data_IF_374471785736
#
_entry.id   IF_374471785736
#
_cell.length_a   1.000
_cell.length_b   1.000
_cell.length_c   1.000
_cell.angle_alpha   90.00
_cell.angle_beta   90.00
_cell.angle_gamma   90.00
#
_symmetry.space_group_name_H-M   'P 1'
#
loop_
_entity.id
_entity.type
_entity.pdbx_description
1 polymer ?
#
# COMPACT_ATOMS: atom_id res chain seq x y z
N UNK A 1 10.62 -91.26 0.93
CA UNK A 1 9.72 -89.64 0.52
C UNK A 1 10.38 -88.48 0.96
N UNK A 2 10.73 -88.27 -0.54
CA UNK A 2 11.26 -86.84 -1.08
C UNK A 2 11.66 -85.79 -0.10
N UNK A 3 11.98 -85.26 0.71
CA UNK A 3 12.41 -83.74 0.88
C UNK A 3 11.86 -82.66 0.08
N UNK A 4 10.85 -82.29 -0.39
CA UNK A 4 10.77 -81.25 -1.54
C UNK A 4 11.61 -79.53 -1.09
N UNK A 5 12.11 -79.40 -1.75
CA UNK A 5 12.85 -77.95 -1.26
C UNK A 5 11.92 -76.85 -1.90
N UNK A 6 11.28 -76.04 -1.03
CA UNK A 6 10.81 -74.65 -2.04
C UNK A 6 11.67 -73.87 -2.06
N UNK A 7 12.13 -74.03 -3.26
CA UNK A 7 12.67 -72.44 -3.91
C UNK A 7 12.09 -71.15 -4.18
N UNK A 8 12.65 -70.75 -3.31
CA UNK A 8 12.51 -69.04 -3.33
C UNK A 8 12.50 -68.17 -4.36
N UNK A 9 11.27 -68.06 -5.29
CA UNK A 9 12.19 -67.25 -6.44
C UNK A 9 12.06 -65.75 -6.04
N UNK A 10 13.00 -65.01 -6.78
CA UNK A 10 13.79 -63.76 -6.32
C UNK A 10 12.27 -62.68 -6.28
N UNK A 11 12.25 -62.11 -5.43
CA UNK A 11 11.55 -60.99 -5.10
C UNK A 11 12.13 -59.57 -6.30
N UNK A 12 10.82 -59.24 -7.45
CA UNK A 12 11.52 -58.71 -8.50
C UNK A 12 10.88 -57.29 -7.76
N UNK A 13 12.06 -56.20 -7.62
CA UNK A 13 11.76 -54.96 -7.07
C UNK A 13 11.11 -54.11 -8.46
N UNK A 14 10.27 -53.39 -8.05
CA UNK A 14 10.27 -52.58 -9.57
C UNK A 14 11.16 -51.18 -9.24
N UNK A 15 11.64 -51.43 -10.72
CA UNK A 15 12.21 -50.46 -11.09
C UNK A 15 11.70 -48.98 -11.35
N UNK A 16 12.16 -48.08 -10.01
CA UNK A 16 11.40 -46.65 -10.64
C UNK A 16 12.16 -45.89 -11.46
N UNK A 17 11.28 -46.19 -12.86
CA UNK A 17 12.54 -45.01 -13.66
C UNK A 17 11.98 -43.28 -13.09
N UNK A 18 13.50 -42.97 -13.50
CA UNK A 18 14.08 -41.58 -12.46
C UNK A 18 13.49 -40.54 -13.36
N UNK A 19 12.77 -41.02 -14.86
CA UNK A 19 12.62 -39.33 -15.80
C UNK A 19 11.63 -39.21 -15.59
N UNK A 20 10.34 -39.18 -14.84
CA UNK A 20 9.01 -38.43 -14.45
C UNK A 20 9.17 -37.14 -13.99
N UNK A 21 10.13 -36.42 -14.40
CA UNK A 21 10.51 -35.09 -13.14
C UNK A 21 9.51 -34.21 -13.87
N UNK A 22 8.29 -34.23 -13.49
CA UNK A 22 6.74 -32.93 -14.06
C UNK A 22 7.84 -31.87 -14.42
N UNK A 23 7.45 -31.23 -15.45
CA UNK A 23 8.39 -29.76 -15.64
C UNK A 23 7.56 -29.70 -16.08
N UNK A 24 7.59 -28.33 -14.90
CA UNK A 24 6.01 -27.84 -14.50
C UNK A 24 6.14 -26.10 -15.27
N UNK A 25 5.33 -26.21 -16.50
CA UNK A 25 5.32 -25.13 -17.58
C UNK A 25 5.53 -23.68 -16.88
N UNK A 26 6.62 -22.79 -17.14
CA UNK A 26 6.64 -21.49 -16.87
C UNK A 26 5.10 -20.44 -16.83
N UNK A 27 5.29 -20.01 -15.44
CA UNK A 27 4.02 -19.05 -15.20
C UNK A 27 4.00 -17.77 -15.87
N UNK A 28 2.53 -18.17 -17.14
CA UNK A 28 2.49 -17.05 -18.16
C UNK A 28 2.27 -16.10 -17.26
N UNK A 29 2.84 -14.91 -17.78
CA UNK A 29 2.45 -13.48 -17.44
C UNK A 29 1.29 -13.17 -17.80
N UNK A 30 0.60 -12.74 -16.88
CA UNK A 30 -0.89 -12.30 -16.69
C UNK A 30 -1.35 -11.39 -17.84
N UNK A 31 -1.56 -11.24 -18.89
CA UNK A 31 -1.82 -9.91 -20.21
C UNK A 31 -2.43 -8.96 -19.30
N UNK A 32 -2.73 -7.38 -19.73
CA UNK A 32 -3.20 -6.50 -19.35
C UNK A 32 -4.81 -6.31 -18.86
N UNK A 33 -4.86 -6.02 -17.97
CA UNK A 33 -6.12 -6.55 -17.09
C UNK A 33 -7.57 -5.13 -17.67
N UNK A 34 -8.31 -6.27 -18.23
CA UNK A 34 -9.50 -5.71 -18.97
C UNK A 34 -10.82 -5.35 -17.88
N UNK A 35 -10.66 -4.11 -18.02
CA UNK A 35 -11.94 -3.23 -17.54
C UNK A 35 -12.89 -3.45 -17.81
N UNK A 36 -14.34 -3.77 -16.97
CA UNK A 36 -15.83 -3.80 -17.54
C UNK A 36 -16.07 -2.67 -16.93
N UNK A 37 -16.30 -2.18 -18.55
CA UNK A 37 -17.26 -0.46 -18.49
C UNK A 37 -18.73 -0.63 -17.42
N UNK A 38 -18.65 0.60 -16.75
CA UNK A 38 -20.05 0.56 -15.97
C UNK A 38 -21.29 0.75 -16.84
N UNK A 39 -21.35 1.23 -17.67
CA UNK A 39 -22.58 0.68 -18.75
C UNK A 39 -23.01 -1.04 -18.97
N UNK A 40 -21.92 -1.97 -19.21
CA UNK A 40 -22.07 -3.05 -19.25
C UNK A 40 -22.50 -3.56 -17.61
N UNK A 41 -22.07 -3.25 -16.47
CA UNK A 41 -22.04 -3.32 -15.36
C UNK A 41 -24.06 -3.17 -15.13
N UNK A 42 -23.68 -2.14 -15.17
CA UNK A 42 -25.53 -1.59 -15.28
C UNK A 42 -26.48 -2.74 -15.47
N UNK A 43 -26.47 -2.89 -17.36
CA UNK A 43 -27.08 -3.25 -18.43
C UNK A 43 -27.34 -4.76 -17.30
N UNK A 44 -25.84 -5.41 -17.12
CA UNK A 44 -26.16 -6.96 -16.80
C UNK A 44 -26.48 -6.81 -15.21
N UNK A 45 -26.43 -6.02 -14.35
CA UNK A 45 -26.89 -5.74 -12.48
C UNK A 45 -28.90 -5.19 -12.99
N UNK A 46 -29.03 -4.50 -14.00
CA UNK A 46 -30.48 -4.12 -14.23
C UNK A 46 -31.30 -5.48 -14.42
N UNK A 47 -30.51 -6.23 -15.89
CA UNK A 47 -30.78 -7.37 -16.16
C UNK A 47 -31.81 -8.57 -15.21
N UNK A 48 -30.56 -8.43 -14.38
CA UNK A 48 -30.65 -9.38 -13.37
C UNK A 48 -31.52 -8.99 -12.10
N UNK A 49 -31.94 -8.01 -11.99
CA UNK A 49 -32.87 -7.40 -11.30
C UNK A 49 -34.13 -7.40 -11.65
N UNK A 50 -34.56 -7.55 -12.81
CA UNK A 50 -35.87 -7.92 -13.84
C UNK A 50 -35.88 -9.11 -14.17
N UNK A 51 -35.16 -10.19 -13.51
CA UNK A 51 -35.11 -11.58 -13.59
C UNK A 51 -34.86 -12.09 -15.61
N UNK A 52 -34.29 -11.15 -16.40
CA UNK A 52 -34.06 -11.14 -17.70
C UNK A 52 -32.50 -12.22 -17.62
N UNK A 53 -32.31 -12.28 -19.17
CA UNK A 53 -31.30 -12.98 -19.43
C UNK A 53 -29.95 -12.23 -19.26
N UNK A 54 -29.66 -12.26 -17.96
CA UNK A 54 -28.38 -11.41 -17.24
C UNK A 54 -27.26 -12.40 -17.89
N UNK A 55 -26.89 -13.61 -17.76
CA UNK A 55 -26.11 -14.41 -18.48
C UNK A 55 -25.55 -14.47 -19.97
N UNK A 56 -26.14 -14.10 -20.77
CA UNK A 56 -26.09 -13.97 -21.91
C UNK A 56 -25.48 -12.65 -22.10
N UNK A 57 -26.27 -11.67 -21.61
CA UNK A 57 -25.33 -9.99 -21.23
C UNK A 57 -23.63 -10.24 -20.68
N UNK A 58 -24.07 -10.63 -19.77
CA UNK A 58 -22.76 -10.96 -19.02
C UNK A 58 -21.43 -11.75 -20.22
N UNK A 59 -22.07 -12.87 -21.04
CA UNK A 59 -20.79 -13.26 -22.34
C UNK A 59 -20.67 -12.32 -23.29
N UNK A 60 -21.77 -11.83 -23.64
CA UNK A 60 -21.42 -10.70 -24.57
C UNK A 60 -20.39 -9.47 -24.53
N UNK A 61 -20.49 -9.02 -23.14
CA UNK A 61 -19.53 -8.08 -22.59
C UNK A 61 -18.18 -9.05 -21.71
N UNK A 62 -17.78 -10.04 -22.21
CA UNK A 62 -16.68 -10.83 -21.66
C UNK A 62 -16.28 -11.12 -20.19
N UNK A 63 -17.56 -11.12 -19.49
CA UNK A 63 -17.68 -11.13 -18.29
C UNK A 63 -18.10 -12.68 -17.50
N UNK A 64 -17.28 -13.76 -16.58
CA UNK A 64 -17.20 -14.39 -16.45
C UNK A 64 -18.69 -14.34 -15.68
N UNK A 65 -19.45 -15.58 -15.42
CA UNK A 65 -20.75 -15.51 -14.38
C UNK A 65 -20.24 -15.63 -12.70
N UNK A 66 -19.31 -15.94 -12.29
CA UNK A 66 -18.64 -16.17 -10.64
C UNK A 66 -18.34 -14.11 -10.72
N UNK A 67 -18.13 -13.83 -11.55
CA UNK A 67 -17.70 -12.18 -11.54
C UNK A 67 -19.52 -11.15 -11.00
N UNK A 68 -20.14 -11.76 -12.09
CA UNK A 68 -21.41 -11.61 -11.63
C UNK A 68 -22.16 -11.88 -10.31
N UNK A 69 -21.80 -12.85 -10.28
CA UNK A 69 -22.93 -13.16 -8.91
C UNK A 69 -21.70 -12.80 -7.57
N UNK A 70 -20.20 -12.26 -7.63
CA UNK A 70 -19.90 -11.62 -6.85
C UNK A 70 -20.51 -10.00 -6.53
N UNK A 71 -20.34 -9.58 -7.65
CA UNK A 71 -21.62 -8.20 -7.69
C UNK A 71 -22.76 -7.99 -7.35
N UNK A 72 -23.30 -9.26 -7.25
CA UNK A 72 -24.81 -9.10 -6.93
C UNK A 72 -24.62 -9.10 -4.78
N UNK A 73 -24.09 -9.95 -4.41
CA UNK A 73 -23.54 -9.83 -2.83
C UNK A 73 -23.37 -8.59 -2.57
N UNK A 74 -22.79 -7.62 -3.22
CA UNK A 74 -22.05 -6.11 -2.69
C UNK A 74 -23.53 -5.19 -3.13
N UNK A 75 -23.12 -3.76 -1.97
CA UNK A 75 -23.96 -3.06 -2.18
C UNK A 75 -23.90 -2.52 -3.57
N UNK A 76 -24.97 -2.02 -4.28
CA UNK A 76 -25.51 -1.28 -5.25
C UNK A 76 -25.99 -0.03 -5.26
N UNK A 77 -25.52 0.64 -5.69
CA UNK A 77 -26.10 2.03 -6.33
C UNK A 77 -25.86 2.25 -7.06
N UNK A 78 -27.35 3.04 -7.90
CA UNK A 78 -27.43 2.83 -9.58
C UNK A 78 -26.96 2.13 -10.33
N UNK A 79 -27.73 0.96 -10.19
CA UNK A 79 -27.28 -0.03 -10.34
C UNK A 79 -25.99 -0.78 -11.03
N UNK A 80 -25.19 -0.09 -9.83
CA UNK A 80 -24.01 -0.66 -10.44
C UNK A 80 -23.17 -1.06 -8.79
N UNK A 81 -22.20 -2.08 -8.91
CA UNK A 81 -22.00 -2.63 -7.63
C UNK A 81 -20.53 -2.04 -7.13
N UNK A 82 -20.83 -1.23 -6.12
CA UNK A 82 -19.98 -1.04 -5.62
C UNK A 82 -18.54 -1.54 -4.69
N UNK A 83 -17.37 -0.99 -5.61
CA UNK A 83 -16.29 -1.60 -5.10
C UNK A 83 -15.48 -0.69 -3.70
N UNK A 84 -14.98 -1.11 -3.05
CA UNK A 84 -14.39 -0.37 -2.02
C UNK A 84 -12.82 -0.38 -2.71
N UNK A 85 -11.67 0.86 -2.74
CA UNK A 85 -10.83 1.22 -3.47
C UNK A 85 -9.66 0.45 -3.00
N UNK A 86 -9.16 -0.41 -3.60
CA UNK A 86 -8.19 -1.09 -3.68
C UNK A 86 -6.95 -0.31 -2.68
N UNK A 87 -6.61 -0.62 -1.33
CA UNK A 87 -4.97 0.54 -0.91
C UNK A 87 -5.74 1.44 -0.58
N UNK A 88 -4.43 2.25 -0.21
CA UNK A 88 -5.27 3.48 0.67
C UNK A 88 -4.50 4.12 1.62
N UNK A 89 -4.44 4.63 2.93
CA UNK A 89 -3.12 5.39 3.45
C UNK A 89 -3.35 4.12 4.45
N UNK A 90 -1.92 3.68 5.06
CA UNK A 90 -1.92 3.18 5.88
C UNK A 90 -1.79 3.43 7.57
N UNK A 91 -1.87 3.13 8.39
CA UNK A 91 -1.08 3.36 9.73
C UNK A 91 0.19 4.28 9.90
N UNK A 92 0.38 5.35 9.99
CA UNK A 92 1.04 6.19 10.25
C UNK A 92 1.48 6.44 11.65
N UNK A 93 2.77 6.26 12.03
CA UNK A 93 3.01 6.81 13.66
C UNK A 93 2.92 8.10 13.97
N UNK A 94 2.84 9.64 12.79
CA UNK A 94 3.18 10.07 12.96
C UNK A 94 1.27 11.15 12.26
N UNK A 95 0.42 11.03 13.72
CA UNK A 95 -0.86 11.21 13.55
C UNK A 95 -1.02 13.04 13.10
N UNK A 96 -2.12 13.07 13.19
CA UNK A 96 -2.41 14.44 12.42
C UNK A 96 -2.38 15.66 13.98
N UNK A 97 -2.32 15.41 15.58
CA UNK A 97 -2.22 15.59 16.70
C UNK A 97 -0.59 16.52 16.46
N UNK A 98 0.28 15.16 16.06
CA UNK A 98 1.49 15.12 16.26
C UNK A 98 2.47 16.23 15.05
N UNK A 99 1.31 16.50 13.92
CA UNK A 99 1.69 17.44 12.80
C UNK A 99 1.45 18.54 13.54
N UNK A 100 0.40 19.02 14.72
CA UNK A 100 0.08 20.16 14.51
C UNK A 100 0.94 20.63 15.65
N UNK A 101 1.51 20.08 16.67
CA UNK A 101 2.67 19.95 17.84
C UNK A 101 4.07 20.56 16.62
N UNK A 102 4.53 19.83 15.78
CA UNK A 102 5.23 20.29 14.55
C UNK A 102 5.42 21.72 13.87
N UNK A 103 3.94 22.65 14.13
CA UNK A 103 3.54 23.47 13.29
C UNK A 103 3.79 24.62 14.65
N UNK A 104 3.78 24.14 15.83
CA UNK A 104 3.49 25.30 16.78
C UNK A 104 4.67 25.40 16.80
N UNK A 105 5.62 24.74 17.23
CA UNK A 105 6.78 24.55 17.80
C UNK A 105 7.97 25.43 16.98
N UNK A 106 7.73 24.61 15.55
CA UNK A 106 8.35 25.55 14.39
C UNK A 106 8.10 27.11 14.28
N UNK A 107 6.70 27.48 14.58
CA UNK A 107 6.21 28.58 14.63
C UNK A 107 7.05 29.22 15.90
N UNK A 108 7.54 28.91 16.77
CA UNK A 108 8.30 29.33 17.68
C UNK A 108 9.59 29.29 18.00
N UNK A 109 10.25 28.32 16.89
CA UNK A 109 11.22 28.25 17.13
C UNK A 109 12.18 27.91 15.94
N UNK A 110 11.65 29.23 14.91
CA UNK A 110 12.65 28.74 13.04
C UNK A 110 13.84 28.17 12.36
N UNK A 111 14.42 27.91 14.19
CA UNK A 111 16.11 28.09 13.32
C UNK A 111 15.89 26.69 14.09
N UNK A 112 15.16 25.81 14.51
CA UNK A 112 15.13 24.37 15.11
C UNK A 112 15.21 23.35 14.18
N UNK A 113 16.63 22.46 14.06
CA UNK A 113 16.72 21.05 13.80
C UNK A 113 15.98 20.31 13.23
N UNK A 114 15.23 19.71 12.63
CA UNK A 114 15.05 18.45 12.44
C UNK A 114 15.05 17.30 13.08
N UNK A 115 16.52 17.49 13.78
CA UNK A 115 16.89 16.58 14.31
C UNK A 115 16.25 17.04 16.04
N UNK A 116 16.53 17.89 16.93
CA UNK A 116 15.69 18.51 17.38
C UNK A 116 14.32 19.16 17.96
N UNK A 117 13.49 19.00 16.66
CA UNK A 117 12.11 18.48 16.43
C UNK A 117 12.08 17.51 16.67
N UNK A 118 12.91 16.21 16.11
CA UNK A 118 12.29 14.79 16.66
C UNK A 118 12.20 14.88 18.11
N UNK A 119 13.49 15.08 18.93
CA UNK A 119 13.56 15.00 20.37
C UNK A 119 12.21 15.72 21.37
N UNK A 120 12.03 17.01 20.72
CA UNK A 120 10.60 17.77 21.02
C UNK A 120 9.80 16.67 20.95
N UNK A 121 9.23 16.52 19.99
CA UNK A 121 8.32 15.26 19.62
C UNK A 121 8.33 14.46 20.35
N UNK A 122 9.30 13.38 20.82
CA UNK A 122 9.20 12.09 21.47
C UNK A 122 8.99 12.43 22.75
N UNK A 123 9.57 13.85 23.16
CA UNK A 123 9.50 14.67 24.95
C UNK A 123 8.26 14.93 24.87
N UNK A 124 7.68 15.45 24.41
CA UNK A 124 6.08 15.77 23.98
C UNK A 124 4.96 14.72 24.36
N UNK A 125 5.35 13.41 23.42
CA UNK A 125 4.30 12.32 23.16
C UNK A 125 5.10 11.03 23.58
N UNK A 126 4.64 10.56 24.48
CA UNK A 126 5.01 9.46 25.60
C UNK A 126 4.68 8.31 24.66
N UNK A 127 5.95 7.27 24.78
CA UNK A 127 5.82 6.21 23.63
C UNK A 127 6.36 6.49 22.74
N UNK A 128 6.46 7.65 22.19
CA UNK A 128 6.45 8.10 20.14
C UNK A 128 7.93 7.28 19.78
N UNK A 129 7.90 6.61 19.15
CA UNK A 129 9.44 6.34 18.55
C UNK A 129 9.17 6.15 17.05
N UNK A 130 9.89 7.91 16.76
CA UNK A 130 10.21 7.70 14.79
C UNK A 130 11.61 8.21 14.57
N UNK A 131 11.68 8.15 13.81
CA UNK A 131 12.82 8.82 12.95
C UNK A 131 13.01 10.27 12.49
N UNK A 132 14.30 10.65 12.59
CA UNK A 132 13.85 12.21 11.83
C UNK A 132 14.12 12.34 10.24
N UNK A 133 13.90 11.04 9.51
CA UNK A 133 13.48 11.26 8.33
C UNK A 133 11.76 10.86 8.43
N UNK A 134 11.33 10.22 9.48
CA UNK A 134 9.42 10.24 9.14
C UNK A 134 8.87 11.86 9.69
N UNK A 135 9.82 12.40 10.44
CA UNK A 135 9.14 14.07 10.57
C UNK A 135 9.40 14.88 9.68
N UNK A 136 10.82 14.56 9.30
CA UNK A 136 10.93 15.30 7.43
C UNK A 136 10.06 14.55 6.53
N UNK A 137 9.62 13.78 6.34
CA UNK A 137 9.07 13.44 5.23
C UNK A 137 7.37 13.86 5.84
N UNK A 138 6.71 14.00 7.05
CA UNK A 138 5.44 14.51 7.52
C UNK A 138 5.25 16.25 7.63
N UNK A 139 6.62 16.74 7.20
CA UNK A 139 6.80 18.02 7.47
C UNK A 139 6.53 18.39 5.59
N UNK A 140 6.99 17.93 4.55
CA UNK A 140 6.70 18.13 3.49
C UNK A 140 5.18 18.46 2.98
N UNK A 141 4.50 18.23 3.47
CA UNK A 141 3.15 17.92 3.39
C UNK A 141 2.67 19.25 4.66
N UNK A 142 2.85 20.21 5.16
CA UNK A 142 2.15 20.58 6.38
C UNK A 142 2.72 22.57 5.78
N UNK A 143 3.54 22.42 4.70
CA UNK A 143 4.10 23.59 3.75
C UNK A 143 3.48 24.95 4.50
N UNK A 144 4.20 25.41 5.75
CA UNK A 144 4.62 27.34 6.26
C UNK A 144 5.73 27.53 4.72
N UNK A 145 5.37 28.73 4.05
CA UNK A 145 6.84 29.75 3.36
C UNK A 145 6.51 30.32 4.76
N UNK A 146 7.71 30.41 4.91
CA UNK A 146 8.08 31.49 6.37
C UNK A 146 8.74 32.61 4.91
N UNK A 147 8.50 33.98 5.60
CA UNK A 147 9.28 34.75 4.90
C UNK A 147 10.72 35.01 5.55
N UNK A 148 11.72 34.86 5.07
CA UNK A 148 12.95 34.71 5.39
C UNK A 148 13.25 35.86 6.40
N UNK A 149 13.39 34.95 7.44
CA UNK A 149 13.82 35.51 8.90
C UNK A 149 15.61 35.98 8.68
N UNK A 150 15.65 37.63 8.72
CA UNK A 150 16.71 38.19 8.84
C UNK A 150 17.62 38.00 9.84
N UNK A 151 18.42 37.28 9.85
CA UNK A 151 19.76 37.23 11.38
C UNK A 151 20.06 38.32 11.08
N UNK A 152 19.78 39.10 12.03
CA UNK A 152 20.57 40.60 12.11
C UNK A 152 22.06 40.14 13.40
N UNK A 153 22.96 39.75 13.37
CA UNK A 153 24.27 39.93 13.52
C UNK A 153 25.03 40.86 14.14
N UNK A 154 24.60 40.29 15.60
CA UNK A 154 25.06 41.53 16.79
C UNK A 154 26.34 42.07 16.59
N UNK A 155 27.21 41.08 15.54
CA UNK A 155 28.38 42.15 14.75
C UNK A 155 28.23 43.35 13.89
N UNK A 156 27.18 43.34 13.50
CA UNK A 156 27.14 44.46 12.58
C UNK A 156 26.88 45.78 13.14
N UNK A 157 27.57 47.18 13.12
CA UNK A 157 27.11 48.22 13.71
C UNK A 157 27.52 48.01 15.07
N UNK A 158 28.03 47.02 16.05
CA UNK A 158 28.56 47.38 17.37
C UNK A 158 29.32 48.73 17.92
N UNK A 159 29.92 49.19 19.04
CA UNK A 159 30.38 50.39 19.12
C UNK A 159 32.28 50.01 18.81
N UNK A 160 32.38 48.48 18.78
CA UNK A 160 33.58 47.76 18.63
C UNK A 160 34.09 48.06 17.21
N UNK A 161 33.00 47.39 16.61
CA UNK A 161 33.25 47.16 14.53
C UNK A 161 33.08 49.20 14.37
N UNK A 162 31.99 49.75 14.67
CA UNK A 162 32.24 51.41 14.49
C UNK A 162 33.58 51.70 14.61
N UNK A 163 34.06 51.93 15.65
CA UNK A 163 35.76 52.00 16.24
C UNK A 163 36.68 51.49 14.91
N UNK A 164 36.36 50.57 14.67
CA UNK A 164 38.27 50.03 13.35
C UNK A 164 37.09 50.41 12.23
N UNK A 165 36.34 51.42 11.71
CA UNK A 165 35.95 52.05 10.21
C UNK A 165 36.42 53.65 10.73
N UNK A 166 36.19 54.14 11.37
CA UNK A 166 37.11 55.40 11.77
C UNK A 166 38.90 55.25 11.31
#
# INVERSE_FOLDING_TARGET
MDHQEAVVGPEIQPEEDPENVAHTPPLQRRGPYKKVSDSAKARIMAARRTGGDWRAIAKANGVKTPTVRAWAKKEIVDDLPVFKPKGGARHSKITEEHKNFIVDYLSRHSTTTVRQLTQALKDAHEGLEISADAVRKSMHGLTYTVKQVHFEPETANNEVNLGKRA
#
